data_IF_268453126065
#
_entry.id   IF_268453126065
#
_cell.length_a   1.000
_cell.length_b   1.000
_cell.length_c   1.000
_cell.angle_alpha   90.00
_cell.angle_beta   90.00
_cell.angle_gamma   90.00
#
_symmetry.space_group_name_H-M   'P 1'
#
loop_
_entity.id
_entity.type
_entity.pdbx_description
1 polymer ?
#
# COMPACT_ATOMS: atom_id res chain seq x y z
N UNK A 1 -5.96 -15.84 6.69
CA UNK A 1 -6.24 -14.20 6.20
C UNK A 1 -6.03 -13.78 4.51
N UNK A 2 -6.96 -13.19 3.87
CA UNK A 2 -6.16 -12.48 2.59
C UNK A 2 -5.96 -11.55 2.32
N UNK A 3 -5.22 -11.08 1.95
CA UNK A 3 -4.09 -10.03 1.55
C UNK A 3 -4.08 -9.46 0.41
N UNK A 4 -4.24 -8.31 0.23
CA UNK A 4 -3.59 -7.22 -0.82
C UNK A 4 -3.00 -6.29 -0.71
N UNK A 5 -1.80 -6.83 -1.73
CA UNK A 5 -0.50 -5.89 -1.30
C UNK A 5 -0.01 -5.12 -2.56
N UNK A 6 0.18 -3.93 -1.96
CA UNK A 6 0.39 -3.19 -3.29
C UNK A 6 1.68 -2.29 -3.15
N UNK A 7 2.35 -2.46 -3.84
CA UNK A 7 3.85 -1.85 -3.70
C UNK A 7 3.09 -0.45 -4.65
N UNK A 8 3.65 1.14 -4.20
CA UNK A 8 3.51 2.13 -5.08
C UNK A 8 4.58 2.82 -5.19
N UNK A 9 5.03 3.55 -5.84
CA UNK A 9 6.18 4.76 -6.15
C UNK A 9 5.69 5.78 -7.37
N UNK A 10 5.39 6.80 -6.55
CA UNK A 10 4.27 8.16 -7.39
C UNK A 10 3.05 7.45 -8.05
N UNK A 11 2.23 7.02 -6.96
CA UNK A 11 0.80 6.91 -7.34
C UNK A 11 0.10 7.63 -7.74
N UNK A 12 -1.36 7.53 -8.61
CA UNK A 12 -1.81 8.52 -8.56
C UNK A 12 -3.73 8.18 -8.29
N UNK A 13 -4.44 8.73 -8.96
CA UNK A 13 -5.88 8.58 -8.25
C UNK A 13 -6.58 7.30 -8.73
N UNK A 14 -5.93 6.28 -9.71
CA UNK A 14 -6.15 5.07 -10.11
C UNK A 14 -5.89 4.58 -8.32
N UNK A 15 -5.01 4.62 -7.78
CA UNK A 15 -4.82 3.43 -6.77
C UNK A 15 -6.13 3.69 -5.40
N UNK A 16 -6.74 4.98 -5.28
CA UNK A 16 -7.89 5.25 -4.44
C UNK A 16 -8.96 4.46 -4.95
N UNK A 17 -9.11 4.61 -6.32
CA UNK A 17 -10.58 4.34 -6.86
C UNK A 17 -9.81 2.51 -6.51
N UNK A 18 -9.26 2.04 -7.04
CA UNK A 18 -9.03 0.40 -6.68
C UNK A 18 -9.16 -0.02 -5.68
N UNK A 19 -8.86 1.01 -4.53
CA UNK A 19 -8.87 0.37 -3.48
C UNK A 19 -10.57 0.54 -2.87
N UNK A 20 -11.22 1.43 -3.63
CA UNK A 20 -12.55 1.66 -2.73
C UNK A 20 -13.09 0.69 -3.74
N UNK A 21 -12.85 0.01 -4.81
CA UNK A 21 -13.81 -0.49 -5.33
C UNK A 21 -13.26 -2.13 -4.70
N UNK A 22 -12.12 -2.55 -4.32
CA UNK A 22 -12.21 -4.16 -3.68
C UNK A 22 -12.20 -3.55 -2.12
N UNK A 23 -12.48 -2.42 -1.31
CA UNK A 23 -13.41 -2.75 -0.31
C UNK A 23 -14.79 -2.53 -0.17
N UNK A 24 -15.16 -2.58 -1.34
CA UNK A 24 -16.79 -2.67 -1.83
C UNK A 24 -17.24 -4.03 -1.80
N UNK A 25 -16.59 -4.70 -2.31
CA UNK A 25 -16.18 -6.40 -2.96
C UNK A 25 -15.78 -7.52 -2.33
N UNK A 26 -15.21 -7.13 -1.11
CA UNK A 26 -13.97 -7.82 -0.82
C UNK A 26 -13.59 -7.41 0.75
N UNK A 27 -13.61 -8.64 1.84
CA UNK A 27 -13.03 -7.99 2.91
C UNK A 27 -11.56 -8.43 3.05
N UNK A 28 -10.99 -8.29 2.40
CA UNK A 28 -9.57 -8.09 1.53
C UNK A 28 -8.96 -7.24 2.52
N UNK A 29 -7.87 -7.14 3.84
CA UNK A 29 -6.66 -6.80 3.88
C UNK A 29 -5.76 -5.94 3.28
N UNK A 30 -5.47 -4.68 3.11
CA UNK A 30 -5.00 -4.10 1.71
C UNK A 30 -4.03 -3.55 2.43
N UNK A 31 -2.70 -3.73 1.79
CA UNK A 31 -1.48 -3.29 2.87
C UNK A 31 -0.73 -2.57 1.47
N UNK A 32 -0.53 -1.28 1.18
CA UNK A 32 -0.04 -0.49 0.24
C UNK A 32 1.78 -0.03 0.94
N UNK A 33 2.84 -0.35 0.08
CA UNK A 33 3.82 0.20 0.66
C UNK A 33 4.39 1.28 -0.37
N UNK A 34 4.59 2.47 0.50
CA UNK A 34 5.01 3.63 -0.48
C UNK A 34 6.60 3.56 -0.28
N UNK A 35 7.19 3.03 -1.17
CA UNK A 35 8.12 2.61 -1.78
C UNK A 35 9.01 4.08 -2.37
N UNK A 36 9.47 5.06 -1.00
CA UNK A 36 9.80 6.17 -1.01
C UNK A 36 9.34 7.48 -2.35
N UNK A 37 7.87 7.69 -2.27
CA UNK A 37 7.33 8.74 -3.32
C UNK A 37 7.47 10.34 -2.95
N UNK A 38 7.78 11.08 -3.50
CA UNK A 38 7.67 12.37 -3.35
C UNK A 38 6.85 12.83 -2.15
N UNK A 39 6.94 14.00 -2.17
CA UNK A 39 6.15 14.52 -1.26
C UNK A 39 4.37 15.26 -1.78
N UNK A 40 5.10 15.75 -3.24
CA UNK A 40 3.71 15.63 -3.83
C UNK A 40 2.74 14.84 -3.61
N UNK A 41 2.97 13.36 -3.46
CA UNK A 41 2.25 12.27 -3.66
C UNK A 41 1.65 12.18 -2.04
N UNK A 42 2.07 13.08 -0.93
CA UNK A 42 1.62 12.59 0.28
C UNK A 42 -0.38 12.41 0.27
N UNK A 43 -0.41 13.81 -0.22
CA UNK A 43 -2.06 13.66 -0.55
C UNK A 43 -3.09 12.32 -0.69
N UNK A 44 -2.36 11.42 -1.97
CA UNK A 44 -2.82 10.19 -2.44
C UNK A 44 -2.54 9.37 -1.07
N UNK A 45 -1.18 9.59 -0.61
CA UNK A 45 -1.26 8.70 0.32
C UNK A 45 -2.31 8.70 1.55
N UNK A 46 -2.54 10.19 1.96
CA UNK A 46 -3.11 10.45 3.15
C UNK A 46 -4.71 9.77 2.70
N UNK A 47 -5.46 9.79 1.55
CA UNK A 47 -6.46 9.39 0.83
C UNK A 47 -6.73 7.57 0.95
N UNK A 48 -5.39 7.37 1.43
CA UNK A 48 -5.19 5.83 0.66
C UNK A 48 -5.48 5.21 1.84
N UNK A 49 -4.62 5.63 3.44
CA UNK A 49 -4.90 5.18 4.64
C UNK A 49 -6.22 4.90 4.69
N UNK A 50 -7.46 5.84 4.49
CA UNK A 50 -8.41 5.38 4.66
C UNK A 50 -9.33 3.97 4.07
N UNK A 51 -8.44 3.39 3.42
CA UNK A 51 -8.72 1.83 2.40
C UNK A 51 -8.15 1.10 2.79
N UNK A 52 -6.40 1.39 3.44
CA UNK A 52 -5.29 0.89 3.34
C UNK A 52 -5.12 1.10 4.84
N UNK A 53 -3.53 -0.14 5.07
CA UNK A 53 -2.75 0.17 6.23
C UNK A 53 -1.61 0.92 5.17
N UNK A 54 -0.58 1.58 5.44
CA UNK A 54 0.79 1.57 4.35
C UNK A 54 1.88 1.99 5.38
N UNK A 55 2.69 1.00 4.62
CA UNK A 55 4.17 0.76 4.95
C UNK A 55 4.95 2.00 4.14
N UNK A 56 5.82 2.37 4.96
CA UNK A 56 6.97 3.67 4.58
C UNK A 56 8.50 2.92 4.03
N UNK A 57 9.19 3.28 3.18
CA UNK A 57 10.32 3.56 2.54
C UNK A 57 10.84 4.45 2.60
N UNK A 58 11.97 4.60 3.45
CA UNK A 58 13.18 5.96 3.33
C UNK A 58 13.27 6.21 2.21
N UNK A 59 13.76 5.22 1.40
CA UNK A 59 14.30 5.38 -0.21
C UNK A 59 14.00 4.71 -0.77
N UNK A 60 13.82 4.38 -2.56
CA UNK A 60 13.03 3.58 -3.14
C UNK A 60 13.65 2.01 -3.57
N UNK A 61 13.59 0.80 -2.86
CA UNK A 61 14.07 -0.08 -2.42
C UNK A 61 13.76 -1.47 -3.68
N UNK A 62 12.83 -0.82 -4.34
CA UNK A 62 12.11 -1.86 -5.56
C UNK A 62 10.68 -2.38 -5.30
N UNK A 63 10.18 -2.70 -5.98
CA UNK A 63 8.51 -3.96 -6.16
C UNK A 63 9.14 -5.36 -5.23
N UNK A 64 10.29 -6.05 -5.68
CA UNK A 64 10.92 -7.11 -4.77
C UNK A 64 11.14 -6.59 -3.14
N UNK A 65 11.37 -5.84 -2.81
CA UNK A 65 11.85 -5.33 -1.40
C UNK A 65 10.43 -5.41 -0.60
N UNK A 66 9.71 -4.29 -1.47
CA UNK A 66 8.37 -3.86 -1.41
C UNK A 66 7.20 -4.91 -0.98
N UNK A 67 7.56 -6.06 -1.09
CA UNK A 67 6.77 -7.17 -1.39
C UNK A 67 7.38 -7.88 -0.11
N UNK A 68 8.82 -8.08 0.04
CA UNK A 68 9.33 -8.48 1.36
C UNK A 68 8.98 -8.13 2.53
N UNK A 69 8.67 -6.34 2.88
CA UNK A 69 8.91 -5.73 3.90
C UNK A 69 7.31 -6.18 3.69
N UNK A 70 6.20 -5.75 3.28
CA UNK A 70 4.88 -6.58 3.00
C UNK A 70 4.34 -7.88 4.07
N UNK A 71 5.26 -9.12 3.77
CA UNK A 71 5.46 -10.27 3.98
C UNK A 71 5.68 -10.11 5.68
N UNK A 72 7.21 -9.67 5.38
CA UNK A 72 7.66 -9.74 7.03
C UNK A 72 6.75 -8.77 7.94
N UNK A 73 5.74 -7.70 7.21
CA UNK A 73 4.59 -7.29 8.20
C UNK A 73 3.75 -8.43 8.58
N UNK A 74 3.18 -8.73 7.61
CA UNK A 74 2.53 -10.26 7.79
C UNK A 74 3.00 -11.10 8.71
N UNK A 75 3.46 -11.50 8.69
CA UNK A 75 4.38 -12.13 9.21
C UNK A 75 4.30 -12.09 11.26
N UNK A 76 4.63 -11.10 11.39
CA UNK A 76 4.83 -10.18 12.37
C UNK A 76 3.73 -9.71 13.42
N UNK A 77 2.69 -10.34 12.70
CA UNK A 77 1.25 -10.24 13.14
C UNK A 77 0.88 -11.32 14.12
N UNK A 78 1.50 -12.71 13.47
CA UNK A 78 1.20 -14.25 14.20
C UNK A 78 1.27 -15.05 13.22
#
# INVERSE_FOLDING_TARGET
>A
MNYLVIPAYRPDLHLIHLLQKVKEKSSLQIIVVNDSSPANDDSIFRETQKYATILCHTTNQGKGQALKTVFSYIDSLG
#
